data_IF_846905598260
#
_entry.id   IF_846905598260
#
_cell.length_a   1.000
_cell.length_b   1.000
_cell.length_c   1.000
_cell.angle_alpha   90.00
_cell.angle_beta   90.00
_cell.angle_gamma   90.00
#
_symmetry.space_group_name_H-M   'P 1'
#
loop_
_entity.id
_entity.type
_entity.pdbx_description
1 polymer ?
#
# COMPACT_ATOMS: atom_id res chain seq x y z
N UNK A 1 29.71 1.79 -14.20
CA UNK A 1 30.40 1.88 -12.78
C UNK A 1 30.46 3.34 -12.40
N UNK A 2 30.62 4.51 -12.99
CA UNK A 2 29.68 5.51 -12.60
C UNK A 2 29.05 6.22 -13.18
N UNK A 3 27.78 7.05 -11.92
CA UNK A 3 26.73 7.26 -12.62
C UNK A 3 26.83 8.55 -12.95
N UNK A 4 27.64 9.25 -11.80
CA UNK A 4 27.84 11.09 -11.91
C UNK A 4 28.88 11.79 -11.84
N UNK A 5 29.42 12.25 -12.51
CA UNK A 5 30.73 12.87 -12.28
C UNK A 5 30.85 14.99 -11.66
N UNK A 6 31.26 14.70 -10.90
CA UNK A 6 31.18 16.35 -10.54
C UNK A 6 32.84 16.96 -10.13
N UNK A 7 33.40 18.68 -9.90
CA UNK A 7 34.54 18.41 -9.53
C UNK A 7 34.74 18.20 -8.26
N UNK A 8 33.92 17.61 -6.67
CA UNK A 8 33.81 17.51 -6.04
C UNK A 8 34.03 15.82 -5.86
N UNK A 9 34.15 14.94 -6.75
CA UNK A 9 33.47 13.58 -6.83
C UNK A 9 32.45 12.76 -7.41
N UNK A 10 32.14 11.86 -7.56
CA UNK A 10 31.31 11.10 -8.39
C UNK A 10 30.67 10.10 -7.54
N UNK A 11 29.79 9.47 -8.09
CA UNK A 11 28.36 8.86 -7.53
C UNK A 11 28.41 7.40 -8.08
N UNK A 12 28.79 6.14 -7.58
CA UNK A 12 28.26 5.36 -8.49
C UNK A 12 27.16 4.63 -9.03
N UNK A 13 26.87 3.74 -9.62
CA UNK A 13 25.41 2.66 -9.93
C UNK A 13 25.75 2.17 -8.65
N UNK A 14 24.14 1.76 -7.83
CA UNK A 14 24.04 1.22 -6.61
C UNK A 14 25.03 -0.59 -7.18
N UNK A 15 24.35 -0.61 -8.27
CA UNK A 15 24.69 -2.30 -7.86
C UNK A 15 26.59 -1.72 -7.77
N UNK A 16 27.46 -1.03 -8.80
CA UNK A 16 28.81 -0.95 -8.56
C UNK A 16 29.30 -1.06 -6.91
N UNK A 17 28.63 0.16 -6.11
CA UNK A 17 28.88 0.78 -5.05
C UNK A 17 28.59 -0.90 -4.17
N UNK A 18 27.65 -1.83 -4.48
CA UNK A 18 27.69 -3.07 -3.57
C UNK A 18 28.96 -3.72 -3.95
N UNK A 19 29.28 -3.92 -5.14
CA UNK A 19 30.89 -4.50 -5.34
C UNK A 19 31.27 -4.24 -4.47
N UNK A 20 31.67 -3.34 -4.68
CA UNK A 20 32.96 -1.86 -4.15
C UNK A 20 32.74 -2.27 -2.82
N UNK A 21 32.06 -1.93 -2.01
CA UNK A 21 31.75 -2.52 -0.50
C UNK A 21 32.40 -3.88 -0.06
N UNK A 22 31.51 -4.99 -1.01
CA UNK A 22 31.72 -6.40 -0.51
C UNK A 22 33.29 -6.72 -1.13
N UNK A 23 34.17 -6.11 -2.26
CA UNK A 23 35.36 -6.37 -2.16
C UNK A 23 36.04 -5.80 -1.30
N UNK A 24 35.75 -4.49 -0.82
CA UNK A 24 36.52 -3.93 0.29
C UNK A 24 36.35 -4.65 1.64
N UNK A 25 35.04 -4.77 2.02
CA UNK A 25 35.00 -6.30 2.90
C UNK A 25 35.83 -7.38 3.17
N UNK A 26 36.34 -7.86 2.00
CA UNK A 26 36.83 -9.21 1.87
C UNK A 26 38.49 -9.73 2.16
N UNK A 27 38.91 -8.42 2.66
CA UNK A 27 40.49 -8.15 2.85
C UNK A 27 40.54 -9.63 4.30
N UNK A 28 41.29 -10.20 4.29
CA UNK A 28 41.19 -11.10 5.42
C UNK A 28 41.45 -10.63 6.75
N UNK A 29 41.82 -10.06 6.82
CA UNK A 29 41.26 -9.04 8.58
C UNK A 29 40.55 -7.90 8.55
N UNK A 30 39.85 -7.60 7.59
CA UNK A 30 38.85 -6.60 7.20
C UNK A 30 39.42 -4.91 7.92
N UNK A 31 41.00 -5.02 7.43
CA UNK A 31 41.65 -3.78 7.79
C UNK A 31 41.00 -2.66 6.64
N UNK A 32 41.55 -2.89 5.88
CA UNK A 32 40.82 -1.92 5.05
C UNK A 32 39.73 -1.22 4.77
N UNK A 33 38.73 -2.28 5.25
CA UNK A 33 37.57 -1.65 5.79
C UNK A 33 36.81 -0.64 6.71
N UNK A 34 37.87 -1.06 8.01
CA UNK A 34 38.35 -0.67 8.94
C UNK A 34 38.89 1.17 8.64
N UNK A 35 40.01 0.99 7.93
CA UNK A 35 40.61 2.48 7.74
C UNK A 35 40.23 2.98 6.96
N UNK A 36 39.20 2.84 5.98
CA UNK A 36 38.56 3.37 4.68
C UNK A 36 37.28 4.02 5.91
N UNK A 37 36.84 3.12 7.11
CA UNK A 37 35.82 3.72 7.88
C UNK A 37 36.07 5.02 8.67
N UNK A 38 37.33 4.76 8.86
CA UNK A 38 38.19 5.99 9.83
C UNK A 38 38.24 7.08 9.50
N UNK A 39 38.90 6.74 7.82
CA UNK A 39 38.98 8.15 7.15
C UNK A 39 38.09 8.98 6.65
N UNK A 40 36.81 8.23 6.58
CA UNK A 40 35.31 8.72 6.26
C UNK A 40 34.58 9.53 7.37
N UNK A 41 34.94 8.59 8.70
CA UNK A 41 34.04 8.96 9.75
C UNK A 41 34.66 10.29 10.31
N UNK A 42 36.45 10.88 10.09
CA UNK A 42 37.01 11.86 10.59
C UNK A 42 36.62 12.38 9.75
N UNK A 43 36.32 12.69 8.18
CA UNK A 43 36.30 13.37 6.75
C UNK A 43 34.86 13.77 6.90
N UNK A 44 34.26 13.08 7.26
CA UNK A 44 32.96 13.86 7.28
C UNK A 44 32.34 13.86 8.60
N UNK A 45 32.67 14.38 9.50
CA UNK A 45 32.55 14.41 11.01
C UNK A 45 31.34 15.56 11.55
N UNK A 46 31.58 16.28 9.98
CA UNK A 46 30.85 18.02 10.24
C UNK A 46 29.77 17.57 9.23
N UNK A 47 29.72 17.07 8.86
CA UNK A 47 28.55 16.70 8.01
C UNK A 47 26.96 16.61 9.07
N UNK A 48 25.96 16.55 8.04
CA UNK A 48 24.62 16.55 8.78
C UNK A 48 24.37 15.64 9.17
N UNK A 49 23.43 15.03 10.55
CA UNK A 49 23.51 13.33 11.54
C UNK A 49 23.15 12.62 10.38
N UNK A 50 22.04 12.83 9.34
CA UNK A 50 21.30 12.20 8.43
C UNK A 50 22.41 11.63 7.32
N UNK A 51 23.70 12.42 7.06
CA UNK A 51 24.65 12.16 6.17
C UNK A 51 25.06 10.92 6.92
N UNK A 52 25.77 11.08 7.63
CA UNK A 52 26.63 10.35 9.56
C UNK A 52 25.43 9.06 9.22
N UNK A 53 24.44 9.16 9.24
CA UNK A 53 23.92 7.75 9.68
C UNK A 53 23.87 7.03 8.20
N UNK A 54 23.48 7.58 7.10
CA UNK A 54 23.79 6.47 5.80
C UNK A 54 24.96 5.83 5.78
N UNK A 55 26.44 6.94 6.05
CA UNK A 55 27.87 6.14 6.18
C UNK A 55 27.77 5.11 7.05
N UNK A 56 27.21 5.17 8.47
CA UNK A 56 27.18 4.16 9.35
C UNK A 56 26.61 3.35 9.07
N UNK A 57 25.56 3.49 8.18
CA UNK A 57 24.54 2.02 7.93
C UNK A 57 25.52 1.62 6.71
N UNK A 58 25.84 2.00 5.77
CA UNK A 58 26.89 1.33 4.26
C UNK A 58 28.24 0.70 5.19
N UNK A 59 28.95 1.05 6.01
CA UNK A 59 30.06 0.20 6.60
C UNK A 59 29.39 -0.87 7.54
N UNK A 60 28.62 -0.28 8.19
CA UNK A 60 27.53 -1.79 8.90
C UNK A 60 27.46 -2.93 8.21
N UNK A 61 26.85 -2.66 6.99
CA UNK A 61 26.41 -3.01 6.31
C UNK A 61 27.20 -4.82 5.70
N UNK A 62 28.62 -4.37 5.46
CA UNK A 62 29.72 -5.19 5.28
C UNK A 62 30.83 -5.11 6.00
N UNK A 63 30.33 -5.13 7.59
CA UNK A 63 31.35 -5.14 8.21
C UNK A 63 30.95 -6.53 8.99
N UNK A 64 32.12 -7.36 9.29
CA UNK A 64 31.73 -8.94 9.88
C UNK A 64 31.71 -8.24 11.31
N UNK A 65 31.68 -7.59 12.54
CA UNK A 65 31.07 -7.45 13.74
C UNK A 65 29.56 -8.69 13.60
N UNK A 66 29.64 -9.55 14.38
CA UNK A 66 28.05 -10.25 14.71
C UNK A 66 26.96 -9.01 14.92
N UNK A 67 27.37 -8.33 15.20
CA UNK A 67 26.50 -7.06 16.21
C UNK A 67 25.65 -6.62 15.24
N UNK A 68 26.37 -6.26 14.04
CA UNK A 68 26.66 -5.08 13.31
C UNK A 68 24.96 -4.86 12.53
N UNK A 69 24.23 -5.72 12.19
CA UNK A 69 22.80 -6.03 11.67
C UNK A 69 21.68 -5.22 13.28
N UNK A 70 22.12 -5.73 13.76
CA UNK A 70 21.26 -5.33 14.98
C UNK A 70 21.93 -3.94 15.41
N UNK A 71 22.81 -3.36 15.37
CA UNK A 71 23.02 -2.25 14.91
C UNK A 71 22.45 -1.14 13.75
N UNK A 72 22.02 -1.74 12.67
CA UNK A 72 21.88 -0.63 11.70
C UNK A 72 19.75 -0.95 12.18
N UNK A 73 19.13 -1.98 12.90
CA UNK A 73 17.92 -1.40 12.91
C UNK A 73 17.84 -1.47 13.86
N UNK A 74 18.57 -0.90 15.10
CA UNK A 74 18.55 0.44 16.10
C UNK A 74 18.97 1.89 15.23
N UNK A 75 19.67 1.85 14.42
CA UNK A 75 19.86 3.36 13.86
C UNK A 75 18.37 3.89 13.16
N UNK A 76 18.27 2.58 12.72
CA UNK A 76 16.58 2.86 11.76
C UNK A 76 15.76 3.03 12.30
N UNK A 77 15.31 2.43 13.66
CA UNK A 77 14.46 2.57 14.08
C UNK A 77 14.09 4.04 14.96
N UNK A 78 15.22 4.22 15.47
CA UNK A 78 16.11 5.53 15.80
C UNK A 78 15.03 6.39 15.09
N UNK A 79 16.03 6.46 13.55
CA UNK A 79 15.41 7.21 12.46
C UNK A 79 13.88 7.38 12.35
N UNK A 80 12.98 6.34 11.98
CA UNK A 80 11.90 6.18 12.04
C UNK A 80 11.04 6.77 13.49
N UNK A 81 11.54 6.55 14.53
CA UNK A 81 10.95 7.43 15.87
C UNK A 81 10.78 8.61 15.79
N UNK A 82 11.98 8.88 15.24
CA UNK A 82 12.12 10.60 15.26
C UNK A 82 11.28 11.22 13.87
N UNK A 83 10.92 10.35 12.64
CA UNK A 83 9.92 10.72 11.38
C UNK A 83 8.51 10.77 12.07
N UNK A 84 8.39 9.86 12.62
CA UNK A 84 7.12 9.48 13.35
C UNK A 84 6.12 10.52 14.15
N UNK A 85 7.18 10.72 15.53
CA UNK A 85 7.13 11.79 16.58
C UNK A 85 7.27 12.94 16.26
N UNK A 86 8.12 13.27 15.29
CA UNK A 86 8.81 14.95 15.15
C UNK A 86 8.55 14.98 13.23
N UNK A 87 8.46 16.25 13.49
CA UNK A 87 8.14 16.77 11.99
C UNK A 87 9.17 16.91 11.21
N UNK A 88 9.60 16.59 11.15
CA UNK A 88 11.32 16.35 10.84
C UNK A 88 11.72 16.78 9.08
N UNK A 89 11.58 17.34 8.68
CA UNK A 89 11.06 17.48 7.16
C UNK A 89 12.94 17.41 6.53
N UNK A 90 13.86 17.47 6.69
CA UNK A 90 15.21 17.21 6.80
C UNK A 90 15.22 15.49 6.99
N UNK A 91 14.78 15.21 7.75
CA UNK A 91 14.73 13.18 7.70
C UNK A 91 13.79 12.79 6.74
N UNK A 92 12.46 12.99 6.54
CA UNK A 92 11.84 12.60 5.28
C UNK A 92 12.55 13.07 4.10
N UNK A 93 13.00 13.64 3.49
CA UNK A 93 13.92 14.25 2.28
C UNK A 93 15.22 12.86 2.34
N UNK A 94 15.94 12.89 3.50
CA UNK A 94 16.72 12.44 3.70
C UNK A 94 16.38 11.07 3.20
N UNK A 95 15.65 10.22 3.62
CA UNK A 95 15.07 9.04 3.93
C UNK A 95 14.29 8.12 2.47
N UNK A 96 13.53 9.68 2.68
CA UNK A 96 13.59 9.23 0.32
C UNK A 96 14.52 8.78 -0.75
N UNK A 97 15.48 9.95 -0.19
CA UNK A 97 16.80 9.94 -0.86
C UNK A 97 17.73 8.96 -0.73
N UNK A 98 18.00 8.24 0.72
CA UNK A 98 18.70 7.57 0.86
C UNK A 98 18.88 5.49 1.04
N UNK A 99 17.60 5.74 1.30
CA UNK A 99 16.78 4.60 1.26
C UNK A 99 16.67 3.62 0.25
N UNK A 100 16.83 3.91 -0.87
CA UNK A 100 16.68 3.07 -2.50
C UNK A 100 18.02 2.84 -2.39
N UNK A 101 19.20 3.69 -2.18
CA UNK A 101 20.39 3.68 -2.48
C UNK A 101 21.35 2.60 -1.62
N UNK A 102 20.75 2.44 -0.60
CA UNK A 102 21.37 1.36 0.66
C UNK A 102 21.67 0.31 -0.04
N UNK A 103 22.54 -0.67 0.61
CA UNK A 103 22.64 -1.96 0.39
C UNK A 103 21.12 -2.93 0.67
N UNK A 104 21.52 -3.29 -0.61
CA UNK A 104 20.19 -4.65 -0.81
C UNK A 104 20.02 -5.40 0.80
N UNK A 105 20.63 -5.88 1.51
CA UNK A 105 20.83 -6.30 2.59
C UNK A 105 19.69 -5.66 3.80
N UNK A 106 20.24 -4.53 3.92
CA UNK A 106 19.60 -3.42 4.35
C UNK A 106 18.06 -2.83 4.08
N UNK A 107 18.13 -2.74 2.68
CA UNK A 107 16.71 -2.33 1.83
C UNK A 107 15.90 -3.54 2.45
N UNK A 108 15.79 -4.84 2.56
CA UNK A 108 15.30 -6.27 3.05
C UNK A 108 14.38 -6.13 4.06
N UNK A 109 15.42 -4.99 5.23
CA UNK A 109 14.99 -5.24 6.59
C UNK A 109 13.77 -4.55 6.73
N UNK A 110 12.59 -4.87 7.76
CA UNK A 110 11.41 -4.45 8.11
C UNK A 110 11.43 -2.65 8.20
N UNK A 111 12.61 -2.47 9.05
CA UNK A 111 12.43 -0.72 9.62
C UNK A 111 12.78 -0.30 8.31
N UNK A 112 13.63 -0.82 7.17
CA UNK A 112 14.06 0.51 6.06
C UNK A 112 12.91 0.62 5.23
N UNK A 113 11.93 -0.52 5.10
CA UNK A 113 10.92 -0.49 4.30
C UNK A 113 9.95 0.47 5.08
N UNK A 114 8.92 0.67 6.12
CA UNK A 114 8.72 1.04 7.01
C UNK A 114 9.54 2.33 6.67
N UNK A 115 10.37 3.04 7.07
CA UNK A 115 10.30 4.08 7.03
C UNK A 115 10.95 4.99 5.41
N UNK A 116 10.96 3.74 4.78
CA UNK A 116 10.95 4.49 2.81
C UNK A 116 9.63 4.41 3.04
N UNK A 117 8.43 3.88 3.42
CA UNK A 117 7.27 4.14 2.93
C UNK A 117 6.33 5.11 4.16
N UNK A 118 7.06 5.36 4.86
CA UNK A 118 6.53 6.80 5.99
C UNK A 118 7.11 8.10 5.57
N UNK A 119 8.44 7.91 5.10
CA UNK A 119 8.83 9.31 4.39
C UNK A 119 7.86 9.88 2.94
N UNK A 120 8.14 8.78 2.12
CA UNK A 120 7.25 9.15 0.83
C UNK A 120 6.08 9.50 0.81
N UNK A 121 4.96 8.63 1.56
CA UNK A 121 3.53 8.94 2.21
C UNK A 121 3.58 10.67 2.60
N UNK A 122 4.54 11.10 3.07
CA UNK A 122 4.62 12.42 3.70
C UNK A 122 5.40 13.65 3.15
N UNK A 123 6.08 13.11 1.86
CA UNK A 123 6.13 13.98 0.75
C UNK A 123 4.85 14.06 0.13
N UNK A 124 4.99 13.44 -0.76
CA UNK A 124 3.73 13.64 -1.83
C UNK A 124 3.14 12.68 -2.05
N UNK A 125 2.43 11.74 -0.71
CA UNK A 125 1.49 10.97 -0.75
C UNK A 125 2.03 9.76 -1.50
N UNK A 126 3.21 9.15 -2.30
CA UNK A 126 3.31 8.16 -2.68
C UNK A 126 3.50 7.30 -2.29
N UNK A 127 2.68 6.56 -2.31
CA UNK A 127 2.42 4.85 -1.85
C UNK A 127 2.73 3.53 -2.61
N UNK A 128 3.99 3.87 -3.54
CA UNK A 128 4.54 2.73 -4.42
C UNK A 128 5.45 2.03 -3.65
N UNK A 129 5.84 2.24 -2.51
CA UNK A 129 6.87 1.09 -1.32
C UNK A 129 5.52 0.20 -0.97
N UNK A 130 4.53 0.32 -0.98
CA UNK A 130 3.74 -0.55 -0.66
C UNK A 130 3.01 -1.85 -1.49
N UNK A 131 3.30 -1.78 -2.75
CA UNK A 131 3.28 -2.54 -4.12
C UNK A 131 3.56 -3.76 -3.49
N UNK A 132 4.56 -3.54 -2.86
CA UNK A 132 5.03 -5.27 -3.17
C UNK A 132 4.97 -6.46 -1.74
N UNK A 133 3.88 -5.87 -1.11
CA UNK A 133 3.50 -6.21 -0.19
C UNK A 133 1.82 -6.80 -1.05
N UNK A 134 1.48 -8.05 -0.40
CA UNK A 134 0.42 -8.88 -1.02
C UNK A 134 -0.88 -8.20 0.11
N UNK A 135 -0.80 -8.50 1.37
CA UNK A 135 -1.79 -7.60 2.24
C UNK A 135 -0.73 -6.17 3.13
N UNK A 136 -1.92 -5.59 3.47
CA UNK A 136 -1.11 -4.00 4.26
C UNK A 136 0.06 -4.68 5.46
N UNK A 137 0.79 -4.32 5.86
CA UNK A 137 1.06 -4.94 7.01
C UNK A 137 1.05 -4.36 8.40
N UNK A 138 0.80 -5.23 9.26
CA UNK A 138 0.51 -4.52 10.63
C UNK A 138 1.14 -2.90 11.31
N UNK A 139 2.32 -3.14 10.95
CA UNK A 139 2.76 -1.75 11.20
C UNK A 139 2.18 -0.58 10.25
N UNK A 140 1.48 -0.65 9.27
CA UNK A 140 1.62 0.29 8.31
C UNK A 140 1.05 1.65 9.38
N UNK A 141 -0.38 1.15 9.93
CA UNK A 141 -1.13 2.55 10.61
C UNK A 141 -0.38 3.26 11.63
N UNK A 142 1.08 2.58 11.71
CA UNK A 142 1.89 3.60 12.43
C UNK A 142 2.90 4.43 12.07
N UNK A 143 2.47 4.34 10.55
CA UNK A 143 3.75 5.33 9.94
C UNK A 143 3.16 5.62 8.89
N UNK A 144 1.46 5.44 8.34
CA UNK A 144 0.71 6.56 7.65
C UNK A 144 0.74 8.06 8.43
N UNK A 145 -0.24 8.90 7.79
CA UNK A 145 0.56 10.44 8.09
C UNK A 145 -0.95 10.20 8.27
N UNK A 146 -1.67 10.80 9.66
CA UNK A 146 -2.76 11.03 9.72
C UNK A 146 -3.49 12.11 9.24
N UNK A 147 -3.24 13.03 8.28
CA UNK A 147 -3.09 13.97 8.21
C UNK A 147 -2.78 14.19 6.35
N UNK A 148 -3.09 13.36 5.50
CA UNK A 148 -3.33 12.48 4.40
C UNK A 148 -4.60 13.52 3.51
N UNK A 149 -4.82 13.86 2.65
CA UNK A 149 -6.33 14.68 2.01
C UNK A 149 -6.95 13.43 1.55
N UNK A 150 -8.33 13.61 1.90
CA UNK A 150 -9.33 12.23 1.65
C UNK A 150 -9.72 12.63 0.22
N UNK A 151 -10.23 11.23 -0.95
CA UNK A 151 -10.27 11.45 -1.94
C UNK A 151 -11.99 10.02 -1.75
N UNK A 152 -12.75 10.36 -2.51
CA UNK A 152 -13.70 9.21 -2.10
C UNK A 152 -13.63 8.68 -4.03
N UNK A 153 -13.71 7.01 -3.75
CA UNK A 153 -14.25 6.48 -4.72
C UNK A 153 -15.72 5.62 -4.58
N UNK A 154 -15.74 4.74 -5.38
CA UNK A 154 -17.30 4.22 -5.38
C UNK A 154 -16.85 2.79 -5.38
N UNK A 155 -17.59 1.64 -5.18
CA UNK A 155 -17.04 0.53 -4.88
C UNK A 155 -18.45 -0.37 -5.16
N UNK A 156 -18.46 -1.14 -6.47
CA UNK A 156 -20.10 -1.79 -6.85
C UNK A 156 -19.75 -3.37 -6.74
N UNK A 157 -20.49 -4.15 -6.28
CA UNK A 157 -20.16 -5.41 -6.09
C UNK A 157 -21.31 -5.94 -7.46
N UNK A 158 -20.51 -7.03 -8.42
CA UNK A 158 -21.59 -7.53 -9.50
C UNK A 158 -21.45 -8.86 -9.02
N UNK A 159 -21.99 -9.72 -10.50
CA UNK A 159 -22.16 -10.99 -9.78
C UNK A 159 -20.91 -11.13 -10.65
N UNK A 160 -20.06 -11.57 -9.91
CA UNK A 160 -18.43 -12.40 -10.42
C UNK A 160 -17.71 -11.24 -10.19
N UNK A 161 -17.73 -9.87 -10.45
CA UNK A 161 -16.50 -8.69 -10.22
C UNK A 161 -16.56 -7.46 -9.16
N UNK A 162 -15.93 -7.05 -8.80
CA UNK A 162 -15.96 -6.42 -8.15
C UNK A 162 -15.20 -4.91 -8.86
N UNK A 163 -16.32 -3.87 -9.01
CA UNK A 163 -15.55 -3.04 -9.29
C UNK A 163 -15.21 -1.59 -8.38
N UNK A 164 -14.23 -0.89 -8.79
CA UNK A 164 -13.39 0.38 -7.97
C UNK A 164 -13.65 1.27 -8.87
N UNK A 165 -14.28 2.28 -8.77
CA UNK A 165 -14.11 3.29 -9.45
C UNK A 165 -13.99 4.71 -9.03
N UNK A 166 -12.49 5.31 -9.33
CA UNK A 166 -11.66 6.56 -9.00
C UNK A 166 -12.37 7.52 -9.68
N UNK A 167 -12.78 7.65 -10.21
CA UNK A 167 -13.62 8.92 -11.23
C UNK A 167 -14.58 9.84 -10.46
N UNK A 168 -15.03 9.30 -9.62
CA UNK A 168 -15.98 10.18 -8.51
C UNK A 168 -17.36 10.43 -9.07
N UNK A 169 -17.85 8.81 -8.94
CA UNK A 169 -19.56 9.09 -9.74
C UNK A 169 -20.25 8.45 -8.46
N UNK A 170 -21.15 8.82 -8.38
CA UNK A 170 -22.25 9.18 -7.40
C UNK A 170 -23.14 6.90 -7.11
N UNK A 171 -23.12 6.87 -8.02
CA UNK A 171 -23.87 5.23 -8.43
C UNK A 171 -22.74 4.12 -7.65
N UNK A 172 -23.04 4.10 -6.46
CA UNK A 172 -22.70 2.70 -6.05
C UNK A 172 -22.25 2.93 -4.76
N UNK A 173 -21.81 2.62 -3.65
CA UNK A 173 -21.41 2.54 -2.22
C UNK A 173 -19.43 3.65 -2.29
N UNK A 174 -20.42 4.63 -1.58
CA UNK A 174 -18.51 5.48 -1.68
C UNK A 174 -17.72 4.88 -0.39
N UNK A 175 -16.99 4.87 -0.58
CA UNK A 175 -15.67 4.78 -0.01
C UNK A 175 -14.60 6.06 0.08
N UNK A 176 -14.13 6.75 1.36
CA UNK A 176 -13.37 7.57 1.71
C UNK A 176 -11.70 6.87 1.94
N UNK A 177 -10.87 7.32 0.89
CA UNK A 177 -9.86 7.04 1.13
C UNK A 177 -8.80 8.35 1.35
N UNK A 178 -7.37 7.66 2.05
CA UNK A 178 -6.37 8.88 2.00
C UNK A 178 -5.71 8.73 0.43
N UNK A 179 -5.66 10.13 -0.08
CA UNK A 179 -5.18 10.57 -1.34
C UNK A 179 -3.96 10.28 -1.58
N UNK A 180 -3.42 9.00 -1.89
CA UNK A 180 -1.88 8.82 -2.22
C UNK A 180 -1.57 8.95 -3.76
N UNK A 181 -0.55 8.66 -4.16
CA UNK A 181 -0.29 8.11 -5.69
C UNK A 181 0.53 6.97 -5.68
N UNK A 182 -0.47 6.17 -5.98
CA UNK A 182 -1.32 5.84 -6.37
C UNK A 182 -2.69 5.88 -5.27
N UNK A 183 -3.82 5.34 -5.19
CA UNK A 183 -4.67 4.74 -4.26
C UNK A 183 -4.52 3.19 -4.03
N UNK A 184 -4.38 3.20 -2.95
CA UNK A 184 -4.81 1.76 -1.82
C UNK A 184 -5.82 1.44 -1.42
N UNK A 185 -6.40 0.41 -1.75
CA UNK A 185 -7.20 -0.27 -0.69
C UNK A 185 -6.37 -1.94 -0.55
N UNK A 186 -6.57 -2.53 0.09
CA UNK A 186 -6.90 -3.89 0.65
C UNK A 186 -8.22 -4.51 0.69
N UNK A 187 -8.56 -5.36 -0.13
CA UNK A 187 -9.75 -6.34 -0.04
C UNK A 187 -9.60 -7.78 0.40
N UNK A 188 -10.39 -7.68 0.99
CA UNK A 188 -10.70 -9.49 1.48
C UNK A 188 -11.92 -9.98 1.50
N UNK A 189 -12.04 -10.90 1.22
CA UNK A 189 -13.42 -12.22 1.07
C UNK A 189 -12.74 -13.46 1.99
N UNK A 190 -14.16 -13.90 2.29
CA UNK A 190 -14.45 -15.25 2.69
C UNK A 190 -14.26 -16.28 0.94
N UNK A 191 -13.46 -17.42 1.19
CA UNK A 191 -13.39 -18.04 -0.02
C UNK A 191 -14.65 -19.13 0.16
N UNK A 192 -14.87 -20.05 -0.85
CA UNK A 192 -15.41 -21.15 -0.75
C UNK A 192 -16.14 -21.86 0.27
N UNK A 193 -16.89 -22.21 0.84
CA UNK A 193 -17.51 -22.59 1.94
C UNK A 193 -16.62 -23.45 2.43
N UNK A 194 -15.63 -23.05 3.83
CA UNK A 194 -14.29 -23.75 4.45
C UNK A 194 -13.24 -23.17 3.95
N UNK A 195 -13.07 -22.48 3.09
CA UNK A 195 -11.57 -22.00 2.62
C UNK A 195 -11.22 -20.21 3.06
N UNK A 196 -9.93 -20.94 3.11
CA UNK A 196 -9.16 -19.55 3.69
C UNK A 196 -9.56 -18.29 3.07
N UNK A 197 -9.50 -16.89 4.03
CA UNK A 197 -9.61 -15.66 3.91
C UNK A 197 -8.80 -15.40 2.90
N UNK A 198 -9.48 -14.77 1.71
CA UNK A 198 -8.46 -14.40 0.69
C UNK A 198 -8.30 -12.71 0.63
N UNK A 199 -6.79 -12.67 0.56
CA UNK A 199 -6.72 -10.79 0.45
C UNK A 199 -5.91 -10.33 -0.47
N UNK A 200 -6.36 -9.26 -0.55
CA UNK A 200 -5.09 -8.62 -2.43
C UNK A 200 -5.43 -6.75 -1.69
N UNK A 201 -3.93 -6.57 -1.98
CA UNK A 201 -3.83 -5.36 -2.31
C UNK A 201 -3.96 -4.46 -3.42
N UNK A 202 -4.77 -3.74 -3.74
CA UNK A 202 -5.64 -2.73 -5.00
C UNK A 202 -4.67 -1.85 -5.14
N UNK A 203 -4.67 -1.16 -6.27
CA UNK A 203 -3.90 0.24 -6.69
C UNK A 203 -5.10 0.33 -7.69
N UNK A 204 -5.43 2.02 -7.55
CA UNK A 204 -5.81 2.75 -8.38
C UNK A 204 -5.34 3.66 -9.04
N UNK A 205 -5.06 4.41 -10.38
CA UNK A 205 -4.84 5.56 -10.63
C UNK A 205 -5.66 6.54 -10.12
N UNK A 206 -5.52 7.92 -9.85
CA UNK A 206 -6.59 8.81 -9.87
C UNK A 206 -7.31 8.99 -11.55
N UNK A 207 -8.69 8.59 -11.39
CA UNK A 207 -10.02 8.20 -12.40
C UNK A 207 -9.65 7.25 -13.01
N UNK A 208 -9.01 5.82 -12.28
CA UNK A 208 -9.06 5.12 -13.24
C UNK A 208 -10.37 3.94 -12.78
N UNK A 209 -11.00 3.22 -13.44
CA UNK A 209 -11.97 2.40 -13.42
C UNK A 209 -11.15 0.55 -13.35
N UNK A 210 -11.47 -0.40 -11.85
CA UNK A 210 -10.60 -1.35 -11.99
C UNK A 210 -11.50 -2.11 -11.63
N UNK A 211 -11.87 -3.74 -12.56
CA UNK A 211 -12.89 -4.63 -12.40
C UNK A 211 -12.02 -6.14 -11.67
N UNK A 212 -11.93 -6.13 -11.47
CA UNK A 212 -11.84 -7.66 -9.98
C UNK A 212 -12.52 -8.19 -10.03
N UNK A 213 -12.09 -9.75 -10.89
CA UNK A 213 -13.23 -11.36 -11.43
C UNK A 213 -12.95 -11.79 -9.90
N UNK A 214 -13.67 -11.76 -9.06
CA UNK A 214 -14.39 -12.67 -8.40
C UNK A 214 -16.18 -12.33 -8.04
N UNK A 215 -16.28 -13.85 -7.37
CA UNK A 215 -17.65 -13.91 -7.32
C UNK A 215 -18.04 -13.45 -5.42
N UNK A 216 -18.26 -13.16 -4.67
CA UNK A 216 -18.34 -12.45 -3.54
C UNK A 216 -19.75 -12.09 -2.88
N UNK A 217 -20.31 -12.63 -1.60
CA UNK A 217 -21.64 -11.76 -1.06
C UNK A 217 -20.83 -10.86 -0.23
N UNK A 218 -19.73 -10.95 0.43
CA UNK A 218 -19.60 -10.30 1.15
C UNK A 218 -18.11 -9.59 0.82
N UNK A 219 -17.84 -8.52 1.46
CA UNK A 219 -16.42 -7.70 0.89
C UNK A 219 -15.87 -6.96 2.20
N UNK A 220 -14.91 -6.70 2.31
CA UNK A 220 -14.16 -6.24 3.33
C UNK A 220 -13.27 -6.13 2.88
N UNK A 221 -13.43 -4.42 2.94
CA UNK A 221 -12.33 -2.86 2.36
C UNK A 221 -11.05 -2.41 3.69
N UNK A 222 -10.05 -2.22 3.76
CA UNK A 222 -8.97 -1.68 4.82
C UNK A 222 -8.24 -0.55 3.82
N UNK A 223 -8.13 0.46 4.71
CA UNK A 223 -7.83 1.46 4.01
C UNK A 223 -6.08 2.00 4.43
N UNK A 224 -5.65 2.46 4.02
CA UNK A 224 -4.04 2.63 4.83
C UNK A 224 -3.97 2.86 6.40
N UNK A 225 -5.16 3.73 6.70
CA UNK A 225 -5.40 4.34 8.50
C UNK A 225 -6.00 3.13 8.69
N UNK A 226 -6.25 2.16 8.38
CA UNK A 226 -7.18 1.11 9.41
C UNK A 226 -8.51 1.21 9.13
N UNK A 227 -9.19 2.13 8.42
CA UNK A 227 -10.33 2.21 8.33
C UNK A 227 -11.12 0.79 7.26
N UNK A 228 -12.32 0.26 8.30
CA UNK A 228 -12.70 -0.94 7.62
C UNK A 228 -13.98 -0.53 6.94
N UNK A 229 -14.02 -1.31 5.91
CA UNK A 229 -15.57 -1.04 5.19
C UNK A 229 -16.24 -2.38 5.12
N UNK A 230 -17.47 -2.92 5.36
CA UNK A 230 -18.16 -4.37 5.49
C UNK A 230 -19.15 -4.28 4.10
N UNK A 231 -18.92 -4.40 2.84
CA UNK A 231 -19.86 -4.64 1.87
C UNK A 231 -20.62 -5.71 1.36
N UNK A 232 -21.72 -5.43 1.30
CA UNK A 232 -22.56 -6.72 0.63
C UNK A 232 -23.05 -6.53 -0.58
N UNK A 233 -23.38 -7.52 -1.29
CA UNK A 233 -24.05 -7.64 -2.34
C UNK A 233 -25.51 -6.82 -2.24
N UNK A 234 -25.69 -6.16 -3.27
CA UNK A 234 -27.25 -5.30 -2.78
C UNK A 234 -28.52 -6.61 -3.23
N UNK A 235 -29.30 -7.02 -2.31
CA UNK A 235 -30.29 -7.84 -2.70
C UNK A 235 -31.06 -6.96 -3.91
N UNK A 236 -30.48 -8.03 -5.23
CA UNK A 236 -31.59 -8.10 -6.06
C UNK A 236 -33.34 -8.23 -5.92
N UNK A 237 -33.93 -6.73 -5.79
CA UNK A 237 -35.45 -7.05 -5.25
C UNK A 237 -36.02 -7.52 -6.52
N UNK A 238 -36.63 -8.80 -6.36
CA UNK A 238 -36.98 -9.90 -6.75
C UNK A 238 -38.92 -9.52 -6.41
N UNK A 239 -39.38 -9.33 -7.51
CA UNK A 239 -41.03 -8.71 -7.74
C UNK A 239 -41.73 -10.23 -8.52
N UNK A 240 -42.48 -11.10 -7.17
CA UNK A 240 -43.39 -12.19 -7.65
C UNK A 240 -44.33 -11.79 -8.28
N UNK A 241 -45.66 -11.58 -8.71
CA UNK A 241 -46.81 -11.06 -8.95
C UNK A 241 -47.53 -12.34 -9.71
N UNK A 242 -48.85 -11.88 -9.65
CA UNK A 242 -49.47 -12.73 -10.49
C UNK A 242 -50.03 -11.78 -11.59
N UNK A 243 -50.16 -12.19 -13.15
CA UNK A 243 -50.39 -11.54 -14.44
C UNK A 243 -51.91 -10.58 -13.73
N UNK A 244 -52.42 -10.63 -13.18
CA UNK A 244 -53.43 -9.57 -12.89
C UNK A 244 -53.17 -8.34 -12.33
N UNK A 245 -51.96 -8.31 -11.49
CA UNK A 245 -51.16 -7.54 -10.99
C UNK A 245 -50.02 -6.69 -11.80
N UNK A 246 -50.36 -6.59 -13.01
CA UNK A 246 -48.89 -6.44 -14.08
C UNK A 246 -48.51 -4.88 -13.39
N UNK A 247 -50.08 -3.91 -14.09
CA UNK A 247 -50.05 -2.63 -13.90
C UNK A 247 -49.11 -2.56 -12.87
N UNK A 248 -49.24 -2.62 -10.77
CA UNK A 248 -49.11 -2.54 -10.26
C UNK A 248 -47.40 -2.64 -9.90
N UNK A 249 -47.13 -4.09 -10.53
CA UNK A 249 -45.93 -4.45 -10.05
C UNK A 249 -44.86 -3.65 -11.74
N UNK A 250 -45.37 -3.52 -12.58
CA UNK A 250 -44.49 -2.31 -13.61
C UNK A 250 -44.61 -0.88 -12.54
N UNK A 251 -45.59 -0.41 -12.03
CA UNK A 251 -45.71 1.32 -10.95
C UNK A 251 -44.67 0.73 -10.23
N UNK A 252 -44.56 -0.31 -9.46
CA UNK A 252 -43.80 -0.16 -7.93
C UNK A 252 -42.22 -0.71 -8.68
N UNK A 253 -41.94 -0.92 -9.89
CA UNK A 253 -40.71 -1.53 -10.84
C UNK A 253 -39.81 -0.31 -10.85
N UNK A 254 -41.16 0.66 -11.56
CA UNK A 254 -40.28 2.17 -11.93
C UNK A 254 -39.92 3.01 -10.46
N UNK A 255 -40.84 3.24 -9.43
CA UNK A 255 -40.50 3.58 -8.33
C UNK A 255 -39.33 2.99 -7.67
N UNK A 256 -39.01 1.83 -7.69
CA UNK A 256 -37.90 1.33 -7.52
C UNK A 256 -36.77 1.91 -7.98
N UNK A 257 -37.05 1.57 -9.39
CA UNK A 257 -35.81 1.90 -10.65
C UNK A 257 -35.65 3.84 -10.44
N UNK A 258 -36.27 4.35 -9.98
CA UNK A 258 -35.87 5.65 -9.51
C UNK A 258 -35.52 6.48 -8.01
N UNK A 259 -35.24 5.42 -7.61
CA UNK A 259 -34.80 5.06 -6.03
C UNK A 259 -33.37 4.28 -6.42
N UNK A 260 -33.07 3.54 -7.64
CA UNK A 260 -31.68 3.41 -8.13
C UNK A 260 -31.81 1.69 -7.34
N UNK A 261 -32.57 1.42 -6.87
CA UNK A 261 -32.45 -0.08 -6.52
C UNK A 261 -32.52 -1.12 -7.72
N UNK A 262 -31.75 -2.17 -7.60
CA UNK A 262 -31.96 -3.27 -8.62
C UNK A 262 -33.27 -4.13 -8.82
N UNK A 263 -34.18 -4.17 -9.72
CA UNK A 263 -35.00 -5.06 -9.91
C UNK A 263 -35.51 -5.67 -10.63
N UNK A 264 -35.20 -7.12 -10.46
CA UNK A 264 -36.05 -8.48 -11.10
C UNK A 264 -37.49 -8.19 -11.58
N UNK A 265 -38.63 -8.03 -12.30
CA UNK A 265 -39.76 -8.70 -12.12
C UNK A 265 -40.07 -9.89 -13.15
N UNK A 266 -40.82 -11.12 -12.39
CA UNK A 266 -41.33 -12.32 -13.38
C UNK A 266 -42.86 -12.57 -12.95
N UNK A 267 -43.09 -11.97 -14.01
CA UNK A 267 -44.90 -12.47 -14.41
C UNK A 267 -45.15 -14.11 -14.35
N UNK A 268 -45.37 -14.83 -13.63
CA UNK A 268 -46.00 -16.05 -13.24
C UNK A 268 -47.19 -16.14 -14.32
N UNK A 269 -47.72 -16.62 -15.18
CA UNK A 269 -49.14 -17.44 -15.44
C UNK A 269 -49.89 -18.18 -14.45
N UNK A 270 -49.68 -18.16 -12.63
CA UNK A 270 -50.23 -19.38 -11.85
C UNK A 270 -51.93 -19.11 -12.16
N UNK A 271 -52.29 -20.08 -13.01
CA UNK A 271 -53.40 -20.35 -12.55
C UNK A 271 -53.77 -21.12 -11.18
N UNK A 272 -54.86 -20.44 -10.20
CA UNK A 272 -55.18 -21.26 -8.65
C UNK A 272 -54.88 -22.28 -8.82
N UNK A 273 -53.88 -22.72 -8.05
CA UNK A 273 -54.09 -24.18 -7.59
C UNK A 273 -52.54 -25.19 -7.92
N UNK A 274 -51.88 -23.87 -8.18
CA UNK A 274 -50.20 -24.31 -8.28
C UNK A 274 -49.69 -24.61 -6.52
N UNK A 275 -49.12 -25.57 -6.61
CA UNK A 275 -47.89 -25.60 -5.66
C UNK A 275 -46.52 -25.08 -5.51
N UNK A 276 -46.34 -24.41 -5.20
CA UNK A 276 -44.64 -23.92 -4.80
C UNK A 276 -44.16 -25.18 -4.50
N UNK A 277 -43.12 -25.36 -5.51
CA UNK A 277 -41.69 -26.75 -5.56
C UNK A 277 -40.50 -25.33 -5.65
#
# INVERSE_FOLDING_TARGET
>A
LVQARGPEGFVFFPEAAEVLRWRLAKDEDGRRLTDAWELTERMHKHLSPALLLEEKIAYLSVSSDPGAFGQIENLLQTAMSALVLGERRGLVHWAARALPALPSTVRTLETARMLDAAARLRLNGDARPLRSFGAFPDWLRFVVPNNLSRTSITVRLFEGAIELDARSNLEGQQLVLPQTDPLFVELSWDGEVGGERQTIVVTLRKGEVRQIPVVVQKLRLQTLLGEIYNLRRAAQIFISHASADDPFAAELRRELEARRLPVWVDARRLRGGDKLG
#
